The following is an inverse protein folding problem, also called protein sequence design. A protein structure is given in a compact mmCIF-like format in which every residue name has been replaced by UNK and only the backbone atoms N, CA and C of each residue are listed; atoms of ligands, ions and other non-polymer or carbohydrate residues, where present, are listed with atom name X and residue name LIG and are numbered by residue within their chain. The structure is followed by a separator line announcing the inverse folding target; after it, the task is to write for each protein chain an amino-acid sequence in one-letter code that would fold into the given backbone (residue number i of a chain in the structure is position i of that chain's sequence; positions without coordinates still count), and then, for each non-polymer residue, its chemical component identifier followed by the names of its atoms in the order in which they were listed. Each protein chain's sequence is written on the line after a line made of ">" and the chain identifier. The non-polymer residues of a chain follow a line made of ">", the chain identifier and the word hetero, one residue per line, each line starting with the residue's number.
data_IF_745017080672
#
_entry.id   IF_745017080672
#
_cell.length_a   1.000
_cell.length_b   1.000
_cell.length_c   1.000
_cell.angle_alpha   90.00
_cell.angle_beta   90.00
_cell.angle_gamma   90.00
#
_symmetry.space_group_name_H-M   'P 1'
#
loop_
_entity.id
_entity.type
_entity.pdbx_description
1 polymer ?
#
# COMPACT_ATOMS: atom_id res chain seq x y z
N UNK A 1 22.81 -17.16 -5.97
CA UNK A 1 22.97 -16.01 -5.70
C UNK A 1 22.40 -14.55 -6.99
N UNK A 2 23.90 -14.26 -7.42
CA UNK A 2 23.95 -13.50 -8.67
C UNK A 2 23.03 -13.55 -9.73
N UNK A 3 23.29 -14.81 -10.42
CA UNK A 3 22.36 -15.29 -11.58
C UNK A 3 20.38 -15.09 -10.85
N UNK A 4 20.22 -15.32 -9.68
CA UNK A 4 18.71 -15.49 -9.48
C UNK A 4 18.65 -13.41 -9.19
N UNK A 5 19.68 -13.18 -8.75
CA UNK A 5 19.37 -11.44 -8.37
C UNK A 5 19.28 -10.59 -9.72
N UNK A 6 20.05 -10.91 -11.05
CA UNK A 6 20.25 -10.28 -12.45
C UNK A 6 18.83 -10.63 -13.07
N UNK A 7 18.18 -12.45 -12.53
CA UNK A 7 16.95 -13.10 -13.64
C UNK A 7 15.96 -12.18 -12.82
N UNK A 8 15.90 -11.69 -11.24
CA UNK A 8 14.85 -11.00 -10.91
C UNK A 8 15.04 -9.41 -11.39
N UNK A 9 15.95 -9.05 -11.41
CA UNK A 9 16.37 -7.40 -11.64
C UNK A 9 15.48 -7.11 -13.42
N UNK A 10 16.17 -8.17 -13.82
CA UNK A 10 15.91 -8.48 -15.70
C UNK A 10 13.99 -8.50 -15.65
N UNK A 11 13.25 -9.00 -14.80
CA UNK A 11 11.78 -9.78 -14.96
C UNK A 11 11.20 -8.42 -14.39
N UNK A 12 11.72 -7.95 -13.05
CA UNK A 12 11.05 -6.56 -12.56
C UNK A 12 11.63 -4.97 -13.94
N UNK A 13 12.24 -5.45 -14.24
CA UNK A 13 12.39 -4.27 -15.58
C UNK A 13 11.62 -4.22 -16.50
N UNK A 14 11.33 -5.96 -16.72
CA UNK A 14 10.40 -6.07 -17.52
C UNK A 14 8.77 -5.82 -17.26
N UNK A 15 8.29 -6.26 -16.56
CA UNK A 15 7.08 -5.64 -15.98
C UNK A 15 6.87 -4.38 -15.76
N UNK A 16 8.22 -3.61 -15.26
CA UNK A 16 7.91 -1.54 -15.62
C UNK A 16 7.91 -1.22 -16.60
N UNK A 17 8.59 -1.68 -17.79
CA UNK A 17 8.31 -1.65 -19.15
C UNK A 17 6.83 -1.64 -19.80
N UNK A 18 6.61 -3.08 -19.27
CA UNK A 18 4.71 -3.02 -19.83
C UNK A 18 3.67 -2.36 -19.18
N UNK A 19 4.11 -2.24 -17.77
CA UNK A 19 3.60 -1.18 -17.08
C UNK A 19 3.16 0.24 -17.63
N UNK A 20 4.70 0.72 -17.95
CA UNK A 20 4.74 1.68 -18.51
C UNK A 20 4.33 2.00 -20.03
N UNK A 21 3.72 0.94 -20.91
CA UNK A 21 3.26 0.91 -22.14
C UNK A 21 2.09 0.98 -21.92
N UNK A 22 1.64 0.29 -20.96
CA UNK A 22 0.34 0.30 -20.74
C UNK A 22 -0.47 1.64 -20.13
N UNK A 23 0.29 2.16 -19.02
CA UNK A 23 -0.14 3.60 -19.31
C UNK A 23 -0.36 4.50 -20.25
N UNK A 24 0.68 4.31 -20.80
CA UNK A 24 1.12 5.41 -22.09
C UNK A 24 -0.13 5.20 -22.91
N UNK A 25 -0.70 4.10 -23.29
CA UNK A 25 -1.43 3.60 -24.07
C UNK A 25 -2.86 3.86 -23.51
N UNK A 26 -3.20 3.64 -21.92
CA UNK A 26 -4.15 3.99 -21.26
C UNK A 26 -4.53 5.55 -21.83
N UNK A 27 -3.29 6.85 -21.31
CA UNK A 27 -3.29 8.03 -21.54
C UNK A 27 -3.78 8.20 -23.09
N UNK A 28 -3.23 7.25 -24.53
CA UNK A 28 -3.49 8.18 -25.65
C UNK A 28 -5.44 7.43 -25.86
N UNK A 29 -5.74 6.80 -25.13
CA UNK A 29 -6.87 6.40 -25.01
C UNK A 29 -8.18 7.39 -24.47
N UNK A 30 -7.83 8.32 -23.10
CA UNK A 30 -8.86 9.46 -22.58
C UNK A 30 -8.90 10.50 -23.25
N UNK A 31 -8.18 11.06 -23.73
CA UNK A 31 -8.34 12.03 -24.64
C UNK A 31 -8.36 11.68 -26.25
N UNK A 32 -9.93 11.24 -26.17
CA UNK A 32 -9.27 11.70 -28.38
C UNK A 32 -8.76 11.94 -29.27
N UNK A 33 -8.72 13.57 -28.36
CA UNK A 33 -8.44 14.49 -29.57
C UNK A 33 -7.51 15.35 -28.20
N UNK A 34 -6.11 15.67 -28.11
CA UNK A 34 -5.72 16.29 -26.86
C UNK A 34 -5.86 18.34 -27.09
N UNK A 35 -5.72 18.18 -28.40
CA UNK A 35 -5.88 19.70 -28.93
C UNK A 35 -7.42 20.74 -29.00
N UNK A 36 -8.66 19.51 -29.15
CA UNK A 36 -9.67 19.50 -28.66
C UNK A 36 -9.94 19.35 -27.45
N UNK A 37 -9.56 18.72 -26.60
CA UNK A 37 -9.50 18.75 -24.86
C UNK A 37 -8.84 19.97 -24.39
N UNK A 38 -7.84 20.51 -25.26
CA UNK A 38 -7.43 21.45 -24.45
C UNK A 38 -8.55 22.82 -25.10
N UNK A 39 -8.54 23.35 -26.33
CA UNK A 39 -9.17 24.41 -27.00
C UNK A 39 -10.70 24.39 -27.17
N UNK A 40 -11.05 23.48 -26.58
CA UNK A 40 -12.36 22.99 -26.48
C UNK A 40 -13.83 22.28 -27.64
N UNK A 41 -14.76 21.70 -27.18
CA UNK A 41 -15.06 21.20 -28.65
C UNK A 41 -15.72 21.65 -29.88
N UNK A 42 -15.84 23.48 -29.86
CA UNK A 42 -15.62 24.11 -31.17
C UNK A 42 -15.04 24.81 -31.51
N UNK A 43 -13.89 24.48 -31.34
CA UNK A 43 -12.18 24.82 -31.60
C UNK A 43 -11.98 24.92 -33.10
N UNK A 44 -11.50 25.72 -34.08
CA UNK A 44 -11.04 25.84 -35.54
C UNK A 44 -10.16 24.83 -35.59
N UNK A 45 -10.34 23.45 -36.36
CA UNK A 45 -9.83 22.58 -36.66
C UNK A 45 -8.30 22.77 -37.33
N UNK A 46 -8.08 23.64 -37.72
CA UNK A 46 -6.68 24.69 -37.54
C UNK A 46 -5.75 24.95 -36.79
N UNK A 47 -6.39 25.09 -35.72
CA UNK A 47 -6.12 25.60 -34.45
C UNK A 47 -5.67 24.06 -33.68
N UNK A 48 -6.46 23.14 -33.31
CA UNK A 48 -6.25 22.18 -33.18
C UNK A 48 -5.67 21.81 -33.90
N UNK A 49 -5.11 21.40 -35.12
CA UNK A 49 -4.20 20.64 -35.67
C UNK A 49 -2.56 21.00 -35.63
N UNK A 50 -2.64 22.82 -35.60
CA UNK A 50 -1.22 23.31 -35.52
C UNK A 50 -1.12 22.84 -33.70
N UNK A 51 -1.75 22.96 -32.79
CA UNK A 51 -1.64 23.10 -31.47
C UNK A 51 -1.09 21.08 -31.25
N UNK A 52 -2.20 20.33 -31.72
CA UNK A 52 -1.12 18.70 -31.73
C UNK A 52 0.22 18.82 -32.45
N UNK A 53 0.52 19.08 -33.20
CA UNK A 53 1.93 19.76 -33.91
C UNK A 53 2.64 19.99 -32.92
N UNK A 54 2.35 20.89 -32.05
CA UNK A 54 3.34 21.77 -31.02
C UNK A 54 3.99 21.01 -29.85
N UNK A 55 2.45 19.76 -30.06
CA UNK A 55 2.42 19.04 -28.59
C UNK A 55 3.01 17.91 -29.01
N UNK A 56 3.14 17.32 -30.00
CA UNK A 56 3.91 16.13 -30.73
C UNK A 56 3.06 15.07 -30.74
N UNK A 57 1.90 15.23 -30.47
CA UNK A 57 0.34 14.28 -30.45
C UNK A 57 0.21 13.83 -31.66
N UNK A 58 0.38 14.37 -32.47
CA UNK A 58 0.62 13.60 -34.20
C UNK A 58 1.48 12.73 -34.46
N UNK A 59 2.15 12.69 -33.90
CA UNK A 59 3.71 11.82 -34.19
C UNK A 59 3.42 10.58 -34.44
N UNK A 60 3.67 9.32 -34.95
CA UNK A 60 3.91 7.80 -34.50
C UNK A 60 4.39 7.80 -33.66
N UNK A 61 3.24 6.73 -32.59
CA UNK A 61 3.28 6.48 -31.30
C UNK A 61 4.47 5.71 -30.52
N UNK A 62 5.66 4.98 -31.65
CA UNK A 62 6.25 5.01 -30.77
C UNK A 62 7.50 6.03 -30.51
N UNK A 63 7.32 7.10 -31.88
CA UNK A 63 8.33 8.43 -31.17
C UNK A 63 7.79 9.09 -29.74
N UNK A 64 6.27 9.02 -30.06
CA UNK A 64 5.85 9.72 -28.98
C UNK A 64 6.05 8.99 -27.63
N UNK A 65 6.27 7.68 -27.59
CA UNK A 65 6.51 6.69 -25.94
C UNK A 65 7.55 7.15 -26.20
N UNK A 66 8.55 7.02 -27.23
CA UNK A 66 10.07 7.10 -26.92
C UNK A 66 10.40 8.59 -26.32
N UNK A 67 9.69 9.69 -26.73
CA UNK A 67 10.25 11.04 -25.94
C UNK A 67 9.48 11.09 -24.53
N UNK A 68 8.76 10.53 -24.56
CA UNK A 68 8.01 10.19 -23.23
C UNK A 68 8.80 9.81 -22.32
N UNK A 69 9.00 8.70 -22.63
CA UNK A 69 9.86 7.86 -21.27
C UNK A 69 11.12 8.31 -20.89
N UNK A 70 12.41 9.05 -22.15
CA UNK A 70 13.65 9.62 -22.01
C UNK A 70 13.33 11.04 -21.46
N UNK A 71 12.13 11.33 -21.38
CA UNK A 71 11.80 13.08 -20.56
C UNK A 71 11.86 12.46 -19.02
N UNK A 72 10.63 11.46 -19.21
CA UNK A 72 10.37 11.00 -17.66
C UNK A 72 11.81 10.51 -17.02
N UNK A 73 12.97 9.60 -17.69
CA UNK A 73 14.17 9.25 -17.17
C UNK A 73 14.97 10.50 -16.68
N UNK A 74 14.40 11.75 -17.53
CA UNK A 74 15.64 13.04 -16.93
C UNK A 74 15.06 13.54 -16.09
N UNK A 75 13.55 13.10 -15.23
CA UNK A 75 13.13 13.66 -14.20
C UNK A 75 12.45 14.89 -14.58
N UNK A 76 11.68 14.49 -16.04
CA UNK A 76 10.46 15.70 -16.92
C UNK A 76 9.11 14.98 -16.58
N UNK A 77 8.41 14.64 -16.31
CA UNK A 77 7.28 14.49 -16.31
C UNK A 77 5.99 14.64 -16.93
N UNK A 78 6.51 15.85 -17.33
CA UNK A 78 5.57 17.11 -18.29
C UNK A 78 4.94 17.86 -17.66
N UNK A 79 3.94 18.35 -18.53
CA UNK A 79 2.58 19.42 -18.09
C UNK A 79 1.45 18.57 -18.06
N UNK A 80 0.31 19.06 -17.23
CA UNK A 80 -0.64 18.55 -17.27
C UNK A 80 -1.27 19.29 -18.27
N UNK A 81 -2.00 19.10 -19.09
CA UNK A 81 -2.74 19.67 -20.26
C UNK A 81 -4.07 20.46 -19.66
N UNK A 82 -5.00 19.84 -18.74
CA UNK A 82 -5.79 19.90 -17.91
C UNK A 82 -5.51 21.02 -16.40
N UNK A 83 -4.40 20.90 -15.69
CA UNK A 83 -4.46 21.97 -15.02
C UNK A 83 -3.44 22.99 -15.37
N UNK A 84 -2.50 22.46 -16.97
CA UNK A 84 -1.62 23.52 -16.67
C UNK A 84 -0.46 23.83 -16.70
N UNK A 85 -0.49 23.10 -15.58
CA UNK A 85 0.50 22.54 -14.80
C UNK A 85 1.57 21.75 -14.43
N UNK A 86 3.27 21.58 -14.31
CA UNK A 86 4.05 20.15 -14.17
C UNK A 86 3.32 19.33 -13.28
N UNK A 87 3.58 18.34 -14.06
CA UNK A 87 2.91 17.09 -13.02
C UNK A 87 3.62 16.80 -11.86
N UNK A 88 5.02 16.72 -12.25
CA UNK A 88 5.56 16.42 -11.11
C UNK A 88 5.54 16.68 -9.53
N UNK A 89 5.00 18.00 -9.56
CA UNK A 89 4.84 18.40 -8.05
C UNK A 89 3.37 17.75 -7.36
N UNK A 90 2.54 16.93 -8.30
CA UNK A 90 1.36 16.47 -8.23
C UNK A 90 1.87 15.06 -7.93
N UNK A 91 2.67 14.43 -8.23
CA UNK A 91 2.95 12.64 -8.16
C UNK A 91 3.59 12.48 -6.74
N UNK A 92 4.68 13.60 -6.47
CA UNK A 92 5.53 13.37 -5.59
C UNK A 92 4.83 13.52 -4.24
N UNK A 93 3.89 14.78 -3.80
CA UNK A 93 2.86 15.21 -2.96
C UNK A 93 2.03 14.09 -2.65
N UNK A 94 1.33 13.37 -3.44
CA UNK A 94 1.22 12.31 -3.89
C UNK A 94 1.29 11.13 -3.10
N UNK A 95 2.62 11.18 -4.01
CA UNK A 95 3.41 9.70 -3.20
C UNK A 95 3.73 9.84 -1.82
N UNK A 96 4.08 11.34 -1.47
CA UNK A 96 4.38 11.55 -0.32
C UNK A 96 3.65 11.08 1.28
N UNK A 97 2.32 11.67 0.76
CA UNK A 97 0.90 11.91 1.72
C UNK A 97 0.55 9.86 1.60
N UNK A 98 0.51 9.30 0.45
CA UNK A 98 0.66 7.36 0.64
C UNK A 98 1.42 7.04 1.02
N UNK A 99 3.04 7.28 1.15
CA UNK A 99 3.64 6.65 2.04
C UNK A 99 3.83 6.81 3.88
N UNK A 100 3.67 8.34 3.96
CA UNK A 100 3.22 8.64 4.92
C UNK A 100 1.64 7.76 5.93
N UNK A 101 0.64 7.65 4.78
CA UNK A 101 -0.53 6.79 5.83
C UNK A 101 0.10 5.41 5.91
N UNK A 102 0.82 4.93 4.55
CA UNK A 102 1.08 3.90 4.66
C UNK A 102 2.12 3.06 5.98
N UNK A 103 3.13 4.08 5.94
CA UNK A 103 3.97 4.29 7.24
C UNK A 103 3.07 3.68 8.93
N UNK A 104 2.41 5.00 9.02
CA UNK A 104 1.14 5.02 10.09
C UNK A 104 0.60 3.09 9.49
N UNK A 105 -0.15 3.05 8.94
CA UNK A 105 -0.89 1.85 9.22
C UNK A 105 -0.06 0.80 9.52
N UNK A 106 1.15 0.36 8.19
CA UNK A 106 1.97 -0.53 8.76
C UNK A 106 2.73 -0.54 10.39
N UNK A 107 2.79 0.34 11.43
CA UNK A 107 3.32 0.57 12.03
C UNK A 107 2.45 0.27 13.34
N UNK A 108 0.93 0.70 13.12
CA UNK A 108 -0.25 -0.06 13.42
C UNK A 108 -0.14 -1.30 13.38
N UNK A 109 -0.34 -2.19 12.24
CA UNK A 109 -0.76 -3.12 12.04
C UNK A 109 0.40 -4.37 12.16
N UNK A 110 1.69 -4.15 12.01
CA UNK A 110 2.58 -5.31 12.09
C UNK A 110 2.64 -5.30 13.49
N UNK A 111 3.12 -4.51 14.39
CA UNK A 111 2.67 -5.24 15.79
C UNK A 111 1.87 -5.81 16.61
N UNK A 112 0.60 -5.13 15.92
CA UNK A 112 -0.42 -5.68 17.01
C UNK A 112 -1.43 -6.56 16.26
N UNK A 113 -1.31 -6.95 14.72
CA UNK A 113 -1.40 -8.28 14.31
C UNK A 113 -0.26 -9.44 14.47
N UNK A 114 0.62 -9.28 14.78
CA UNK A 114 1.53 -10.19 15.45
C UNK A 114 1.69 -10.70 16.30
N UNK A 115 1.41 -9.56 17.55
CA UNK A 115 0.78 -9.67 19.02
C UNK A 115 -0.62 -10.95 19.31
N UNK A 116 -1.61 -9.71 18.13
CA UNK A 116 -3.08 -10.65 18.18
C UNK A 116 -2.97 -12.16 17.98
N UNK A 117 -1.97 -12.53 16.64
CA UNK A 117 -2.01 -14.06 16.63
C UNK A 117 -1.05 -14.75 17.40
N UNK A 118 -0.33 -14.19 18.26
CA UNK A 118 0.66 -15.29 19.06
C UNK A 118 -0.01 -15.04 20.60
N UNK A 119 -1.07 -13.99 20.86
CA UNK A 119 -2.29 -14.53 21.83
C UNK A 119 -2.93 -15.30 21.44
N UNK A 120 -3.34 -15.64 20.54
CA UNK A 120 -4.48 -16.38 19.83
C UNK A 120 -4.05 -17.92 20.00
N UNK A 121 -2.63 -17.99 19.09
CA UNK A 121 -2.11 -19.54 19.38
C UNK A 121 -1.49 -19.77 20.60
N UNK A 122 -1.42 -18.80 21.84
CA UNK A 122 -0.70 -19.20 23.20
C UNK A 122 -2.44 -19.36 23.89
N UNK A 123 -3.34 -19.42 23.37
CA UNK A 123 -4.90 -19.64 24.09
C UNK A 123 -5.71 -20.67 23.27
N UNK A 124 -4.96 -21.31 22.43
CA UNK A 124 -5.32 -22.17 21.35
C UNK A 124 -6.83 -23.25 21.75
N UNK A 125 -7.61 -23.09 21.16
CA UNK A 125 -9.01 -23.57 21.21
C UNK A 125 -9.75 -22.99 21.89
N UNK A 126 -8.98 -21.58 23.11
CA UNK A 126 -9.66 -20.77 24.00
C UNK A 126 -10.91 -19.58 23.24
N UNK A 127 -12.13 -19.20 23.82
CA UNK A 127 -12.69 -17.78 23.82
C UNK A 127 -11.69 -16.57 23.22
N UNK A 128 -10.60 -16.08 23.88
CA UNK A 128 -9.84 -15.26 22.88
C UNK A 128 -9.02 -15.71 21.65
N UNK A 129 -8.92 -16.83 21.44
CA UNK A 129 -8.37 -17.28 20.17
C UNK A 129 -9.52 -17.06 18.94
N UNK A 130 -10.76 -17.58 19.51
CA UNK A 130 -11.59 -17.83 18.67
C UNK A 130 -12.43 -16.56 18.28
N UNK A 131 -12.17 -15.37 19.13
CA UNK A 131 -12.67 -13.74 19.24
C UNK A 131 -11.37 -13.36 18.17
N UNK A 132 -10.15 -13.60 18.32
CA UNK A 132 -9.40 -12.75 17.34
C UNK A 132 -9.43 -13.64 16.34
N UNK A 133 -9.41 -14.78 15.66
CA UNK A 133 -9.35 -15.29 14.40
C UNK A 133 -10.62 -15.08 14.08
N UNK A 134 -11.80 -15.24 14.54
CA UNK A 134 -13.27 -15.17 13.59
C UNK A 134 -13.26 -13.82 13.16
N UNK A 135 -13.24 -12.76 14.76
CA UNK A 135 -12.92 -10.89 14.78
C UNK A 135 -12.16 -10.84 13.53
N UNK A 136 -11.21 -10.84 13.77
CA UNK A 136 -10.07 -10.52 12.01
C UNK A 136 -10.69 -10.81 10.72
N UNK A 137 -11.08 -12.32 10.71
CA UNK A 137 -11.66 -12.73 9.69
C UNK A 137 -12.91 -11.78 9.70
N UNK A 138 -13.57 -11.90 10.31
CA UNK A 138 -15.21 -10.90 9.59
C UNK A 138 -15.21 -9.33 9.19
N UNK A 139 -13.53 -8.97 9.99
CA UNK A 139 -13.29 -7.64 9.58
C UNK A 139 -12.98 -7.92 8.16
N UNK A 140 -12.37 -8.85 7.20
CA UNK A 140 -11.45 -8.48 6.08
C UNK A 140 -12.65 -9.16 5.22
N UNK A 141 -13.92 -9.77 5.40
CA UNK A 141 -14.85 -9.79 4.38
C UNK A 141 -15.80 -8.18 4.07
N UNK A 142 -15.97 -7.54 5.32
CA UNK A 142 -16.44 -6.11 5.06
C UNK A 142 -15.74 -5.34 4.26
N UNK A 143 -15.99 -4.52 2.78
CA UNK A 143 -15.15 -3.85 2.03
C UNK A 143 -14.62 -2.64 2.59
N UNK A 144 -13.88 -2.20 2.27
CA UNK A 144 -13.33 -1.27 2.99
C UNK A 144 -13.90 0.56 3.05
N UNK A 145 -14.06 0.89 1.57
CA UNK A 145 -14.93 2.36 1.76
C UNK A 145 -16.31 1.80 2.58
N UNK A 146 -16.97 0.85 3.20
CA UNK A 146 -18.17 0.87 4.31
C UNK A 146 -17.55 1.18 5.39
N UNK A 147 -15.97 -0.05 5.58
CA UNK A 147 -15.81 0.46 7.01
C UNK A 147 -15.10 1.78 7.48
N UNK A 148 -14.72 2.47 6.53
CA UNK A 148 -14.13 3.98 5.94
C UNK A 148 -15.12 4.98 6.59
N UNK A 149 -15.98 4.78 5.55
CA UNK A 149 -17.22 5.62 5.93
C UNK A 149 -17.96 4.99 7.56
N UNK A 150 -18.14 4.01 7.74
CA UNK A 150 -18.53 3.67 9.45
C UNK A 150 -17.51 4.18 10.56
N UNK A 151 -16.16 4.12 10.45
CA UNK A 151 -15.23 4.60 11.07
C UNK A 151 -15.28 6.23 11.03
N UNK A 152 -15.54 6.81 9.73
CA UNK A 152 -16.09 8.37 9.95
C UNK A 152 -17.28 8.74 10.58
N UNK A 153 -18.13 8.06 10.71
CA UNK A 153 -19.11 8.31 11.21
C UNK A 153 -19.21 8.23 12.94
N UNK A 154 -18.85 7.35 13.13
CA UNK A 154 -18.17 7.21 14.56
C UNK A 154 -17.33 7.54 15.19
N UNK A 155 -16.01 7.74 14.70
CA UNK A 155 -14.98 8.59 15.19
C UNK A 155 -14.90 10.22 14.84
N UNK A 156 -15.28 10.53 14.23
CA UNK A 156 -15.14 11.58 13.34
C UNK A 156 -16.39 12.29 12.95
N UNK A 157 -17.47 11.75 13.35
CA UNK A 157 -18.85 12.87 13.24
C UNK A 157 -19.46 12.57 14.61
N UNK A 158 -19.31 11.27 15.17
CA UNK A 158 -20.30 11.08 16.67
C UNK A 158 -19.63 12.17 17.92
N UNK A 159 -18.48 10.82 17.42
CA UNK A 159 -17.31 10.88 18.71
C UNK A 159 -16.42 12.27 18.88
N UNK A 160 -16.40 13.08 17.33
CA UNK A 160 -15.36 13.95 17.47
C UNK A 160 -13.88 14.04 18.01
N UNK A 161 -13.91 12.32 17.61
CA UNK A 161 -12.07 11.89 18.71
C UNK A 161 -11.33 12.36 17.63
N UNK A 162 -11.44 12.20 16.01
CA UNK A 162 -10.52 11.91 15.38
C UNK A 162 -10.80 13.21 14.12
N UNK A 163 -9.61 13.43 13.35
CA UNK A 163 -10.09 14.23 11.88
C UNK A 163 -10.70 13.32 10.88
N UNK A 164 -11.55 13.72 10.20
CA UNK A 164 -12.11 13.23 9.01
C UNK A 164 -11.51 13.31 7.36
N UNK A 165 -10.42 14.46 7.29
CA UNK A 165 -9.77 14.40 6.40
C UNK A 165 -7.68 14.18 6.82
N UNK A 166 -7.45 13.87 6.05
CA UNK A 166 -5.79 13.32 6.02
C UNK A 166 -5.64 15.06 5.36
N UNK A 167 -5.56 15.86 6.03
CA UNK A 167 -5.37 17.43 5.66
C UNK A 167 -5.20 18.16 7.06
N UNK A 168 -3.48 18.26 7.72
CA UNK A 168 -3.64 18.90 8.23
C UNK A 168 -2.89 20.43 8.44
N UNK A 169 -2.96 21.44 9.14
CA UNK A 169 -2.64 22.47 8.96
C UNK A 169 -1.16 22.75 8.38
N UNK A 170 -0.92 23.65 7.57
CA UNK A 170 0.57 24.10 7.26
C UNK A 170 1.40 24.28 8.70
N UNK A 171 2.47 24.04 8.59
CA UNK A 171 3.28 23.75 10.01
C UNK A 171 2.96 22.90 10.93
N UNK A 172 1.84 21.77 10.80
CA UNK A 172 1.61 20.78 11.54
C UNK A 172 2.91 20.16 12.30
N UNK A 173 2.77 20.09 13.58
CA UNK A 173 4.19 19.18 13.79
C UNK A 173 3.91 18.00 13.89
N UNK A 174 4.98 16.87 13.66
CA UNK A 174 5.04 15.23 13.62
C UNK A 174 3.71 14.54 14.29
N UNK A 175 3.28 15.26 15.83
CA UNK A 175 2.53 14.32 16.40
C UNK A 175 0.92 14.65 15.73
N UNK A 176 1.20 16.18 15.28
CA UNK A 176 -0.11 16.38 14.91
C UNK A 176 -0.43 15.64 13.45
N UNK A 177 0.48 15.43 12.20
CA UNK A 177 0.20 14.47 11.57
C UNK A 177 -0.03 12.87 11.17
N UNK A 178 0.59 12.86 12.38
CA UNK A 178 0.27 11.58 12.84
C UNK A 178 -1.33 11.31 13.40
N UNK A 179 -1.78 11.84 14.38
CA UNK A 179 -2.99 12.51 14.40
C UNK A 179 -4.26 12.89 13.43
N UNK A 180 -3.64 12.86 12.21
CA UNK A 180 -4.60 13.16 11.56
C UNK A 180 -4.75 12.11 10.50
N UNK A 181 -3.52 10.95 10.31
CA UNK A 181 -3.81 10.15 9.60
C UNK A 181 -4.13 8.84 10.20
N UNK A 182 -4.51 8.98 11.65
CA UNK A 182 -4.69 7.44 12.58
C UNK A 182 -6.23 7.31 12.34
N UNK A 183 -6.88 7.72 11.81
CA UNK A 183 -8.31 7.59 11.12
C UNK A 183 -8.55 6.70 9.78
N UNK A 184 -7.64 7.74 8.56
CA UNK A 184 -7.89 6.76 7.53
C UNK A 184 -6.74 5.56 7.23
N UNK A 185 -6.00 5.25 8.59
CA UNK A 185 -5.03 4.17 9.34
C UNK A 185 -6.17 2.98 9.18
N UNK A 186 -6.86 2.87 9.63
CA UNK A 186 -7.77 2.38 10.10
C UNK A 186 -8.11 1.29 9.58
N UNK A 187 -9.23 1.65 8.59
CA UNK A 187 -9.61 0.85 7.50
C UNK A 187 -8.79 -0.38 6.95
N UNK A 188 -7.13 0.33 6.57
CA UNK A 188 -6.38 -0.40 6.41
C UNK A 188 -5.89 -1.63 7.30
N UNK A 189 -5.55 -1.50 8.36
CA UNK A 189 -5.57 -1.70 9.77
C UNK A 189 -6.55 -3.26 10.09
N UNK A 190 -7.81 -2.65 9.71
CA UNK A 190 -8.65 -3.64 9.42
C UNK A 190 -8.36 -4.58 9.17
N UNK A 191 -8.27 -4.43 7.66
CA UNK A 191 -7.91 -5.88 6.59
C UNK A 191 -6.88 -6.30 6.79
N UNK A 192 -5.62 -5.86 7.09
CA UNK A 192 -4.43 -6.52 7.16
C UNK A 192 -4.41 -6.72 8.62
N UNK A 193 -5.12 -6.71 9.93
CA UNK A 193 -4.83 -7.23 10.90
C UNK A 193 -5.58 -8.81 10.69
N UNK A 194 -6.35 -9.15 10.35
CA UNK A 194 -7.20 -10.62 10.14
C UNK A 194 -5.93 -11.37 9.32
N UNK A 195 -5.65 -10.95 8.33
CA UNK A 195 -4.16 -11.57 7.30
C UNK A 195 -3.01 -11.96 8.43
N UNK A 196 -2.50 -11.09 9.04
CA UNK A 196 -1.15 -10.76 9.84
C UNK A 196 -1.38 -12.13 11.07
N UNK A 197 -2.41 -11.48 11.19
CA UNK A 197 -2.71 -12.61 12.89
C UNK A 197 -3.17 -13.88 13.10
N UNK A 198 -3.57 -14.25 11.48
CA UNK A 198 -4.07 -15.18 11.51
C UNK A 198 -2.85 -16.00 11.21
N UNK A 199 -2.30 -15.55 10.07
CA UNK A 199 -0.57 -16.08 9.64
C UNK A 199 0.52 -16.46 10.71
N UNK A 200 0.65 -15.17 11.95
CA UNK A 200 1.37 -15.36 12.73
C UNK A 200 0.73 -16.30 14.01
N UNK A 201 -1.06 -16.57 14.20
CA UNK A 201 -1.31 -17.74 14.68
C UNK A 201 -1.19 -19.04 13.84
N UNK A 202 -0.90 -19.46 13.15
CA UNK A 202 -0.39 -20.40 12.21
C UNK A 202 0.94 -21.05 12.77
N UNK A 203 1.72 -19.80 12.13
CA UNK A 203 3.55 -20.24 12.62
C UNK A 203 3.67 -20.45 13.73
N UNK A 204 3.08 -19.75 15.01
CA UNK A 204 3.17 -20.38 16.39
C UNK A 204 2.61 -21.23 16.70
N UNK A 205 1.84 -22.02 16.31
CA UNK A 205 0.96 -23.52 16.59
C UNK A 205 1.98 -24.13 16.16
N UNK A 206 2.67 -24.20 14.68
CA UNK A 206 3.47 -25.30 14.26
C UNK A 206 4.94 -25.31 14.84
N UNK A 207 5.35 -23.95 15.04
CA UNK A 207 6.70 -23.87 15.77
C UNK A 207 6.66 -24.05 17.60
N UNK A 208 5.85 -24.42 17.96
CA UNK A 208 5.18 -24.29 19.48
C UNK A 208 5.34 -26.23 19.43
N UNK A 209 4.52 -26.77 18.34
CA UNK A 209 4.52 -28.23 18.16
C UNK A 209 6.10 -29.05 17.89
N UNK A 210 7.56 -28.44 17.50
CA UNK A 210 8.41 -28.86 16.82
C UNK A 210 9.24 -28.95 17.75
N UNK A 211 9.83 -30.48 17.53
CA UNK A 211 10.77 -30.56 18.15
C UNK A 211 11.66 -29.82 18.92
N UNK A 212 12.39 -29.00 18.29
CA UNK A 212 13.44 -27.86 18.53
C UNK A 212 12.88 -27.02 19.76
N UNK A 213 11.40 -26.91 19.92
CA UNK A 213 10.87 -26.43 21.47
C UNK A 213 10.68 -27.55 22.14
N UNK A 214 10.36 -28.70 22.29
CA UNK A 214 9.89 -29.85 23.16
C UNK A 214 12.19 -29.69 23.35
N UNK A 215 12.74 -29.94 23.24
CA UNK A 215 13.96 -29.71 23.42
C UNK A 215 13.92 -28.60 24.13
N UNK A 216 14.48 -27.33 23.77
CA UNK A 216 14.23 -26.11 24.61
C UNK A 216 13.37 -26.08 26.29
N UNK A 217 12.46 -27.35 26.28
CA UNK A 217 11.65 -27.36 27.29
C UNK A 217 12.43 -28.02 28.21
N UNK A 218 12.81 -29.67 27.75
CA UNK A 218 13.60 -30.24 28.48
C UNK A 218 14.74 -29.52 28.87
N UNK A 219 15.50 -28.75 27.97
CA UNK A 219 16.79 -28.17 28.87
C UNK A 219 16.15 -27.74 29.94
N UNK A 220 14.93 -27.54 30.29
CA UNK A 220 14.56 -26.58 31.43
C UNK A 220 14.59 -25.41 31.58
N UNK A 221 14.27 -24.76 29.86
CA UNK A 221 14.29 -22.87 29.74
C UNK A 221 13.57 -22.18 30.18
N UNK A 222 13.17 -21.28 30.30
CA UNK A 222 12.12 -20.41 31.35
C UNK A 222 11.34 -20.12 29.84
N UNK A 223 9.68 -20.56 30.51
CA UNK A 223 8.87 -20.09 29.36
C UNK A 223 9.14 -19.05 28.29
N UNK A 224 8.96 -17.72 28.76
CA UNK A 224 9.20 -16.60 28.33
C UNK A 224 10.52 -16.96 27.44
N UNK A 225 11.68 -17.55 27.22
CA UNK A 225 12.34 -17.99 26.71
C UNK A 225 12.66 -18.46 25.80
N UNK A 226 11.79 -19.83 26.02
CA UNK A 226 11.22 -20.27 24.77
C UNK A 226 10.58 -19.73 23.69
N UNK A 227 8.93 -19.04 24.20
CA UNK A 227 8.53 -18.33 23.27
C UNK A 227 9.55 -17.25 22.62
N UNK A 228 10.12 -16.57 23.08
CA UNK A 228 10.65 -14.91 22.38
C UNK A 228 12.09 -15.92 21.59
N UNK A 229 12.46 -16.88 22.16
CA UNK A 229 14.10 -17.12 21.47
C UNK A 229 13.90 -18.21 20.49
N UNK A 230 12.85 -18.79 21.02
CA UNK A 230 13.00 -20.38 19.97
C UNK A 230 11.45 -20.44 18.61
N UNK A 231 10.45 -20.15 19.75
CA UNK A 231 9.28 -20.39 18.85
C UNK A 231 8.92 -18.67 18.20
N UNK A 232 8.74 -17.62 18.87
CA UNK A 232 8.49 -16.81 17.82
C UNK A 232 9.17 -16.39 16.48
N UNK A 233 10.67 -16.70 16.51
CA UNK A 233 11.32 -16.18 15.77
C UNK A 233 10.79 -16.79 14.46
N UNK A 234 11.20 -18.55 14.64
CA UNK A 234 10.89 -19.81 13.73
C UNK A 234 9.33 -19.20 13.18
N UNK A 235 8.34 -19.11 13.75
CA UNK A 235 7.08 -19.01 13.77
C UNK A 235 6.62 -17.92 12.93
N UNK A 236 7.70 -16.59 13.03
CA UNK A 236 7.21 -15.12 11.84
C UNK A 236 7.26 -15.11 10.10
N UNK A 237 8.51 -16.40 10.14
CA UNK A 237 9.13 -16.48 9.06
C UNK A 237 7.60 -16.91 7.69
N UNK A 238 6.70 -17.41 8.14
CA UNK A 238 5.38 -16.94 6.73
C UNK A 238 4.64 -15.44 6.99
N UNK A 239 4.78 -15.15 7.87
CA UNK A 239 4.02 -13.73 9.06
C UNK A 239 4.70 -12.75 8.09
N UNK A 240 6.18 -12.51 7.56
CA UNK A 240 7.12 -11.76 7.41
C UNK A 240 6.88 -11.90 5.90
N UNK A 241 7.11 -12.57 4.93
CA UNK A 241 6.37 -13.32 3.69
C UNK A 241 5.33 -12.01 3.25
N UNK A 242 4.06 -12.70 3.98
CA UNK A 242 2.75 -11.62 4.23
C UNK A 242 2.55 -9.91 3.97
N UNK A 243 3.22 -9.94 5.59
CA UNK A 243 3.76 -8.34 5.46
C UNK A 243 4.31 -8.06 4.31
N UNK A 244 5.54 -8.43 3.75
CA UNK A 244 6.15 -7.96 2.57
C UNK A 244 5.22 -8.15 1.38
N UNK A 245 4.42 -8.73 1.45
CA UNK A 245 3.34 -8.81 0.19
C UNK A 245 2.50 -8.19 0.34
N UNK A 246 2.04 -7.58 1.12
CA UNK A 246 0.68 -6.60 1.56
C UNK A 246 1.19 -4.94 1.32
N UNK A 247 2.71 -5.01 1.37
CA UNK A 247 3.54 -3.56 1.79
C UNK A 247 3.06 -2.96 0.71
N UNK A 248 2.62 -3.70 -0.82
CA UNK A 248 2.44 -2.91 -1.66
C UNK A 248 0.90 -2.35 -1.86
N UNK A 249 0.24 -2.89 -1.20
CA UNK A 249 -1.40 -2.83 -1.15
C UNK A 249 -1.17 -1.48 -0.02
N UNK A 250 -0.70 -1.22 0.58
CA UNK A 250 -0.52 0.02 1.22
C UNK A 250 -0.18 1.40 0.67
N UNK A 251 0.76 1.52 -0.07
CA UNK A 251 1.32 2.36 -0.38
C UNK A 251 0.09 3.02 -1.51
N UNK A 252 -0.57 2.09 -2.47
CA UNK A 252 -1.06 2.22 -3.70
C UNK A 252 -1.00 1.32 -4.70
#
# INVERSE_FOLDING_TARGET
>A
MLVFLVRRLALSLVTLFLLSVMVFLGGQVLPGNVGRAILGPFADQRAVDALNHSLGVDRPLLVQYGTWIWNFLHGDMGTSYIFRAPVAPFVIDALGNSLKLALIAFVLVVPIGILGGVIAALNLNRPLDRIISLGGLSVTVLPEFVTGIILILIFGVWLRWLPIAAAWPKGAGFFTQIYYLILPSLPLFLVLFGYIARMARSGMIEALDSDYTRTAVLKGLPWRTVIWRHVLRNALLPTITVIATQTGYLIG
#
